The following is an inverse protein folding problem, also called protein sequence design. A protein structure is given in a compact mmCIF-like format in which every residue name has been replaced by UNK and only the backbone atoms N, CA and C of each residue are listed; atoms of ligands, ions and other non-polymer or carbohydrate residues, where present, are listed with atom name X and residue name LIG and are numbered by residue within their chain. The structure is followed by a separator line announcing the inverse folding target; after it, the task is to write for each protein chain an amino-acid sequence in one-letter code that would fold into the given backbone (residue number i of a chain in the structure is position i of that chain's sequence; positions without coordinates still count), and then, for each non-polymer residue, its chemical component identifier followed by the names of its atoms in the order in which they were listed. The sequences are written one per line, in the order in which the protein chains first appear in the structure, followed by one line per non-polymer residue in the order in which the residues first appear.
data_IF_719712389942
#
_entry.id   IF_719712389942
#
_cell.length_a   1.000
_cell.length_b   1.000
_cell.length_c   1.000
_cell.angle_alpha   90.00
_cell.angle_beta   90.00
_cell.angle_gamma   90.00
#
_symmetry.space_group_name_H-M   'P 1'
#
loop_
_entity.id
_entity.type
_entity.pdbx_description
1 polymer ?
#
# COMPACT_ATOMS: atom_id res chain seq x y z
N UNK A 1 -30.92 22.20 -44.57
CA UNK A 1 -30.17 21.18 -44.88
C UNK A 1 -29.45 21.07 -43.84
N UNK A 2 -29.28 20.55 -43.02
CA UNK A 2 -28.41 20.82 -41.08
C UNK A 2 -27.86 19.00 -41.83
N UNK A 3 -26.24 19.11 -41.92
CA UNK A 3 -25.22 18.24 -41.61
C UNK A 3 -24.81 17.46 -39.99
N UNK A 4 -25.39 16.39 -40.39
CA UNK A 4 -24.81 15.41 -38.75
C UNK A 4 -23.96 15.53 -38.86
N UNK A 5 -22.89 16.40 -37.72
CA UNK A 5 -21.65 15.64 -37.62
C UNK A 5 -21.70 14.95 -36.75
N UNK A 6 -21.57 13.30 -36.94
CA UNK A 6 -21.09 12.14 -36.77
C UNK A 6 -19.61 11.91 -36.92
N UNK A 7 -19.15 11.68 -35.72
CA UNK A 7 -17.66 11.47 -35.63
C UNK A 7 -17.69 11.27 -34.24
N UNK A 8 -17.88 9.98 -33.43
CA UNK A 8 -16.69 9.54 -32.54
C UNK A 8 -15.61 9.36 -32.83
N UNK A 9 -14.71 10.02 -32.46
CA UNK A 9 -13.19 10.10 -32.82
C UNK A 9 -12.67 8.38 -31.95
N UNK A 10 -13.10 7.68 -31.97
CA UNK A 10 -12.37 6.78 -31.06
C UNK A 10 -11.06 6.91 -31.26
N UNK A 11 -10.74 7.18 -30.01
CA UNK A 11 -8.89 6.93 -29.69
C UNK A 11 -8.53 6.27 -30.06
N UNK A 12 -7.47 5.72 -31.02
CA UNK A 12 -6.95 5.12 -31.76
C UNK A 12 -5.70 4.09 -31.02
N UNK A 13 -6.23 3.39 -30.11
CA UNK A 13 -5.42 2.94 -28.99
C UNK A 13 -3.71 2.43 -29.57
N UNK A 14 -2.52 3.14 -29.35
CA UNK A 14 -1.10 2.70 -30.16
C UNK A 14 -0.66 1.20 -29.81
N UNK A 15 0.45 0.73 -30.83
CA UNK A 15 0.85 -0.16 -30.10
C UNK A 15 1.63 0.16 -28.69
N UNK A 16 2.15 0.95 -28.11
CA UNK A 16 2.74 1.45 -27.34
C UNK A 16 1.85 1.84 -26.35
N UNK A 17 0.61 2.39 -26.20
CA UNK A 17 -0.16 2.76 -25.53
C UNK A 17 -1.03 0.99 -24.59
N UNK A 18 -0.85 0.36 -25.69
CA UNK A 18 -1.15 -1.13 -25.55
C UNK A 18 -0.17 -2.04 -25.22
N UNK A 19 0.97 -1.65 -25.26
CA UNK A 19 1.95 -2.67 -24.29
C UNK A 19 1.82 -2.14 -23.16
N UNK A 20 1.84 -1.17 -22.68
CA UNK A 20 2.05 -0.47 -21.63
C UNK A 20 0.51 -0.97 -20.74
N UNK A 21 -0.57 -1.13 -21.19
CA UNK A 21 -1.60 -1.58 -20.45
C UNK A 21 -1.37 -2.77 -20.30
N UNK A 22 -1.03 -3.50 -21.20
CA UNK A 22 -0.66 -5.28 -21.35
C UNK A 22 0.33 -5.38 -19.93
N UNK A 23 0.92 -4.63 -19.97
CA UNK A 23 2.62 -4.98 -18.62
C UNK A 23 2.02 -4.56 -17.41
N UNK A 24 1.27 -3.52 -17.11
CA UNK A 24 0.95 -2.90 -16.03
C UNK A 24 -0.21 -3.49 -14.87
N UNK A 25 -1.10 -4.34 -16.26
CA UNK A 25 -2.39 -4.94 -15.51
C UNK A 25 -1.04 -6.09 -14.65
N UNK A 26 0.20 -6.25 -14.95
CA UNK A 26 0.65 -7.83 -14.33
C UNK A 26 2.14 -7.24 -13.81
N UNK A 27 1.52 -7.13 -12.47
CA UNK A 27 2.39 -6.43 -11.54
C UNK A 27 4.18 -6.83 -11.78
N UNK A 28 4.26 -8.30 -12.02
CA UNK A 28 5.40 -9.25 -11.88
C UNK A 28 6.10 -8.42 -13.14
N UNK A 29 5.59 -8.43 -14.47
CA UNK A 29 5.85 -8.22 -15.91
C UNK A 29 6.32 -6.68 -15.44
N UNK A 30 6.09 -5.69 -14.64
CA UNK A 30 6.12 -4.44 -14.43
C UNK A 30 7.10 -4.74 -13.90
N UNK A 31 7.37 -5.18 -12.90
CA UNK A 31 8.85 -5.07 -11.94
C UNK A 31 9.83 -5.51 -12.65
N UNK A 32 9.83 -6.83 -13.37
CA UNK A 32 10.99 -7.25 -14.32
C UNK A 32 11.02 -6.32 -15.33
N UNK A 33 10.42 -6.17 -15.66
CA UNK A 33 10.87 -4.70 -16.84
C UNK A 33 11.42 -3.29 -16.43
N UNK A 34 11.03 -2.96 -15.35
CA UNK A 34 11.64 -1.62 -14.39
C UNK A 34 12.97 -1.94 -14.05
N UNK A 35 12.84 -4.00 -13.23
CA UNK A 35 14.55 -4.09 -12.71
C UNK A 35 15.24 -4.11 -13.76
N UNK A 36 15.12 -4.14 -15.01
CA UNK A 36 16.03 -4.20 -16.59
C UNK A 36 16.24 -5.82 -16.57
N UNK A 37 15.73 -6.91 -15.84
CA UNK A 37 15.84 -8.34 -16.10
C UNK A 37 15.23 -8.86 -16.85
N UNK A 38 14.04 -8.71 -17.76
CA UNK A 38 13.63 -8.99 -18.60
C UNK A 38 14.31 -9.69 -20.19
N UNK A 39 13.79 -10.91 -20.24
CA UNK A 39 14.28 -10.70 -21.98
C UNK A 39 12.94 -10.23 -22.92
N UNK A 40 13.05 -9.34 -23.76
CA UNK A 40 11.74 -8.46 -24.78
C UNK A 40 11.57 -8.96 -25.24
N UNK A 41 12.09 -10.57 -25.88
CA UNK A 41 11.62 -11.14 -27.24
C UNK A 41 10.48 -12.00 -26.43
N UNK A 42 10.72 -12.79 -25.62
CA UNK A 42 10.12 -13.97 -24.25
C UNK A 42 8.40 -13.05 -24.10
N UNK A 43 8.85 -11.48 -23.60
CA UNK A 43 7.76 -10.55 -22.99
C UNK A 43 6.74 -10.12 -23.89
N UNK A 44 7.30 -10.00 -25.18
CA UNK A 44 6.74 -9.54 -26.51
C UNK A 44 5.80 -10.51 -26.52
N UNK A 45 6.38 -11.85 -27.27
CA UNK A 45 5.58 -13.18 -26.81
C UNK A 45 4.57 -13.33 -26.10
N UNK A 46 4.86 -13.00 -25.05
CA UNK A 46 3.76 -13.47 -24.04
C UNK A 46 2.44 -12.41 -24.30
N UNK A 47 3.17 -11.10 -24.50
CA UNK A 47 1.69 -9.89 -24.55
C UNK A 47 1.32 -9.81 -25.68
N UNK A 48 1.46 -10.57 -26.90
CA UNK A 48 1.23 -10.59 -28.11
C UNK A 48 -0.11 -10.44 -28.16
N UNK A 49 -1.27 -11.38 -27.80
CA UNK A 49 -2.38 -11.24 -28.03
C UNK A 49 -3.02 -10.63 -27.09
N UNK A 50 -2.78 -9.65 -25.92
CA UNK A 50 -2.87 -8.87 -25.41
C UNK A 50 -2.95 -7.70 -26.05
N UNK A 51 -1.60 -7.37 -26.78
CA UNK A 51 -1.55 -6.27 -27.53
C UNK A 51 -2.95 -5.85 -28.67
N UNK A 52 -3.02 -7.24 -29.31
CA UNK A 52 -3.66 -7.81 -30.60
C UNK A 52 -4.91 -7.19 -30.23
N UNK A 53 -5.65 -7.72 -29.04
CA UNK A 53 -6.99 -7.57 -28.70
C UNK A 53 -6.86 -5.99 -27.98
N UNK A 54 -6.45 -4.85 -27.51
CA UNK A 54 -6.17 -3.86 -27.05
C UNK A 54 -6.25 -3.07 -28.40
N UNK A 55 -5.64 -3.22 -28.74
CA UNK A 55 -5.59 -1.96 -30.61
C UNK A 55 -6.33 -2.41 -31.79
N UNK A 56 -7.28 -4.22 -30.98
CA UNK A 56 -8.11 -4.31 -31.98
C UNK A 56 -7.68 -4.59 -33.62
N UNK A 57 -6.48 -5.13 -33.66
CA UNK A 57 -5.12 -5.20 -34.67
C UNK A 57 -5.74 -6.96 -35.04
N UNK A 58 -5.50 -7.32 -36.28
CA UNK A 58 -5.85 -9.24 -36.48
C UNK A 58 -3.75 -9.41 -36.42
N UNK A 59 -3.34 -8.39 -36.72
CA UNK A 59 -1.67 -8.88 -36.68
C UNK A 59 -0.85 -7.57 -36.19
N UNK A 60 -0.07 -7.73 -35.47
CA UNK A 60 0.95 -6.63 -34.33
C UNK A 60 2.05 -7.00 -34.64
N UNK A 61 3.28 -6.19 -35.82
CA UNK A 61 4.49 -6.51 -35.94
C UNK A 61 5.51 -6.55 -34.14
N UNK A 62 6.27 -8.06 -33.77
CA UNK A 62 6.80 -8.24 -32.83
C UNK A 62 8.08 -7.38 -32.36
N UNK A 63 8.59 -6.47 -33.59
CA UNK A 63 9.52 -5.89 -33.15
C UNK A 63 8.85 -4.44 -32.82
N UNK A 64 7.76 -4.29 -33.11
CA UNK A 64 7.19 -3.09 -32.67
C UNK A 64 6.62 -3.08 -31.16
N UNK A 65 6.38 -3.81 -31.24
CA UNK A 65 6.58 -4.29 -28.97
C UNK A 65 7.21 -4.96 -28.14
N UNK A 66 8.58 -4.91 -29.10
CA UNK A 66 9.90 -4.93 -28.55
C UNK A 66 10.62 -3.38 -28.24
N UNK A 67 10.30 -2.47 -29.41
CA UNK A 67 10.65 -1.31 -29.37
C UNK A 67 9.70 -0.43 -28.42
N UNK A 68 8.64 -0.96 -28.50
CA UNK A 68 7.81 0.15 -27.31
C UNK A 68 7.95 -1.26 -25.73
N UNK A 69 8.24 -1.75 -25.28
CA UNK A 69 9.10 -2.62 -23.92
C UNK A 69 9.97 -1.63 -23.87
N UNK A 70 11.27 -1.33 -25.00
CA UNK A 70 12.53 -0.89 -24.36
C UNK A 70 12.06 0.49 -24.16
N UNK A 71 11.43 1.49 -25.17
CA UNK A 71 10.82 2.73 -24.64
C UNK A 71 10.43 2.92 -23.06
N UNK A 72 9.23 1.93 -22.83
CA UNK A 72 8.42 2.13 -21.39
C UNK A 72 9.61 1.59 -20.35
N UNK A 73 10.51 0.35 -20.44
CA UNK A 73 11.65 0.33 -19.18
C UNK A 73 12.24 1.43 -19.39
N UNK A 74 12.72 2.21 -20.59
CA UNK A 74 13.39 3.44 -19.78
C UNK A 74 12.68 4.83 -19.22
N UNK A 75 11.17 4.87 -19.61
CA UNK A 75 10.34 5.35 -19.17
C UNK A 75 9.94 5.11 -17.33
N UNK A 76 10.21 3.95 -17.13
CA UNK A 76 10.11 4.04 -16.22
C UNK A 76 11.25 3.77 -14.74
N UNK A 77 12.38 3.71 -15.57
CA UNK A 77 13.79 3.68 -14.97
C UNK A 77 13.92 5.24 -14.51
N UNK A 78 13.40 6.32 -15.51
CA UNK A 78 13.90 7.56 -15.10
C UNK A 78 12.64 8.21 -14.02
N UNK A 79 11.43 7.46 -14.01
CA UNK A 79 10.35 7.63 -12.76
C UNK A 79 10.87 7.31 -11.37
N UNK A 80 11.20 5.44 -11.65
CA UNK A 80 11.97 5.08 -10.72
C UNK A 80 12.95 5.88 -9.63
N UNK A 81 13.83 6.68 -10.73
CA UNK A 81 14.65 7.05 -9.67
C UNK A 81 14.42 8.28 -9.44
N UNK A 82 13.88 8.90 -9.63
CA UNK A 82 12.78 10.09 -8.74
C UNK A 82 12.22 9.73 -7.80
N UNK A 83 11.53 8.49 -7.46
CA UNK A 83 10.69 7.99 -6.78
C UNK A 83 11.16 7.44 -5.82
N UNK A 84 12.26 6.21 -6.13
CA UNK A 84 13.20 5.63 -5.16
C UNK A 84 13.66 6.76 -3.88
N UNK A 85 14.12 7.90 -4.74
CA UNK A 85 14.57 9.31 -4.06
C UNK A 85 13.46 10.02 -3.48
N UNK A 86 12.17 9.95 -3.14
CA UNK A 86 11.35 10.52 -2.48
C UNK A 86 10.84 10.14 -1.72
N UNK A 87 10.55 8.41 -1.64
CA UNK A 87 9.69 7.40 -0.97
C UNK A 87 11.00 7.07 0.15
N UNK A 88 12.59 7.02 -0.53
CA UNK A 88 14.03 6.97 0.89
C UNK A 88 13.61 8.00 1.35
N UNK A 89 13.75 9.15 0.77
CA UNK A 89 14.10 10.38 2.05
C UNK A 89 12.61 10.06 2.68
N UNK A 90 11.39 10.10 2.41
CA UNK A 90 10.59 10.25 3.70
C UNK A 90 10.52 8.80 4.62
N UNK A 91 10.81 7.74 4.53
CA UNK A 91 11.37 6.68 5.03
C UNK A 91 12.34 7.22 6.43
N UNK A 92 13.74 7.74 5.54
CA UNK A 92 14.88 8.05 6.35
C UNK A 92 14.63 8.88 7.30
N UNK A 93 13.24 9.94 6.94
CA UNK A 93 13.02 10.88 7.94
C UNK A 93 11.83 10.32 9.07
N UNK A 94 11.69 9.25 9.32
CA UNK A 94 10.57 8.21 9.97
C UNK A 94 10.94 7.70 10.89
N UNK A 95 10.00 8.12 12.47
CA UNK A 95 10.59 7.22 13.26
C UNK A 95 9.65 6.24 13.58
N UNK A 96 9.43 5.06 14.03
CA UNK A 96 8.55 4.05 14.85
C UNK A 96 8.58 3.73 16.43
N UNK A 97 7.59 3.46 16.76
CA UNK A 97 7.10 3.01 18.17
C UNK A 97 6.00 1.89 18.07
N UNK A 98 6.53 0.82 18.81
CA UNK A 98 6.17 -0.29 19.34
C UNK A 98 5.05 -0.18 20.27
N UNK A 99 3.82 -0.59 20.17
CA UNK A 99 2.96 -0.90 21.62
C UNK A 99 2.44 -2.22 21.20
N UNK A 100 2.59 -2.89 22.75
CA UNK A 100 2.45 -4.33 23.31
C UNK A 100 1.28 -4.55 23.50
N UNK A 101 0.35 -5.55 23.66
CA UNK A 101 -0.95 -5.96 24.48
C UNK A 101 -2.22 -5.20 23.73
N UNK A 102 -2.18 -5.73 22.60
CA UNK A 102 -3.22 -4.77 21.88
C UNK A 102 -4.51 -5.83 21.35
N UNK A 103 -5.51 -5.21 21.63
CA UNK A 103 -6.82 -6.21 21.04
C UNK A 103 -7.42 -5.59 19.54
N UNK A 104 -8.25 -6.30 18.99
CA UNK A 104 -9.03 -5.73 17.77
C UNK A 104 -10.43 -6.18 17.83
N UNK A 105 -10.99 -5.51 18.13
CA UNK A 105 -12.72 -5.72 18.68
C UNK A 105 -13.80 -5.10 17.39
N UNK A 106 -14.32 -6.23 16.64
CA UNK A 106 -15.44 -5.95 15.30
C UNK A 106 -16.61 -6.16 16.22
N UNK A 107 -17.53 -4.90 15.73
CA UNK A 107 -18.94 -4.65 16.53
C UNK A 107 -20.02 -4.47 14.68
N UNK A 108 -20.69 -4.51 15.33
CA UNK A 108 -21.88 -4.03 14.20
C UNK A 108 -21.72 -2.20 14.10
N UNK A 109 -22.10 -1.38 13.18
CA UNK A 109 -22.07 -0.12 13.42
C UNK A 109 -23.28 0.46 14.19
N UNK A 110 -24.32 -0.07 13.98
CA UNK A 110 -25.45 0.49 14.51
C UNK A 110 -25.03 -0.33 16.41
N UNK A 111 -24.69 -0.99 16.94
CA UNK A 111 -24.04 -0.93 18.22
C UNK A 111 -23.31 0.07 18.78
N UNK A 112 -22.38 0.14 17.98
CA UNK A 112 -21.22 1.43 18.39
C UNK A 112 -21.99 2.88 18.42
N UNK A 113 -22.63 2.91 17.16
CA UNK A 113 -23.13 4.08 17.12
C UNK A 113 -24.36 4.44 18.44
N UNK A 114 -24.79 3.69 18.53
CA UNK A 114 -25.74 4.50 20.13
C UNK A 114 -25.13 4.43 21.05
N UNK A 115 -23.93 4.16 21.15
CA UNK A 115 -22.94 4.32 22.82
C UNK A 115 -21.62 4.80 22.16
N UNK A 116 -21.52 6.06 21.39
CA UNK A 116 -20.93 6.67 20.79
C UNK A 116 -19.94 8.04 21.76
N UNK A 117 -20.91 8.20 22.73
CA UNK A 117 -20.52 9.51 23.87
C UNK A 117 -19.31 8.30 25.23
N UNK A 118 -20.27 7.38 25.51
CA UNK A 118 -19.07 6.32 26.07
C UNK A 118 -17.72 5.96 25.77
N UNK A 119 -18.08 5.39 24.37
CA UNK A 119 -16.71 5.00 23.47
C UNK A 119 -15.60 6.25 23.64
N UNK A 120 -15.92 7.23 23.14
CA UNK A 120 -15.34 8.20 23.17
C UNK A 120 -14.56 8.89 24.38
N UNK A 121 -15.11 8.57 25.61
CA UNK A 121 -14.64 8.93 26.90
C UNK A 121 -13.31 8.03 27.09
N UNK A 122 -13.56 6.61 26.82
CA UNK A 122 -12.81 5.69 26.75
C UNK A 122 -11.68 5.74 26.15
N UNK A 123 -11.78 6.41 24.73
CA UNK A 123 -10.48 6.74 24.33
C UNK A 123 -10.03 7.39 24.88
N UNK A 124 -10.12 8.81 25.19
CA UNK A 124 -9.37 9.57 26.07
C UNK A 124 -8.80 8.98 27.33
N UNK A 125 -9.34 8.02 27.43
CA UNK A 125 -8.93 7.51 28.78
C UNK A 125 -7.49 6.15 28.13
N UNK A 126 -7.82 5.66 27.52
CA UNK A 126 -6.86 4.33 26.64
C UNK A 126 -5.54 4.47 26.34
N UNK A 127 -4.76 4.11 26.80
CA UNK A 127 -3.12 3.74 26.64
C UNK A 127 -2.97 3.66 24.63
N UNK A 128 -3.70 2.77 24.17
CA UNK A 128 -3.69 3.09 22.60
C UNK A 128 -5.41 2.58 22.43
N UNK A 129 -5.54 3.71 21.13
CA UNK A 129 -6.92 3.85 20.52
C UNK A 129 -6.61 4.25 19.38
N UNK A 130 -7.63 3.06 18.43
CA UNK A 130 -7.95 3.75 17.01
C UNK A 130 -9.25 2.93 16.50
N UNK A 131 -10.07 4.00 15.70
CA UNK A 131 -11.52 3.59 15.08
C UNK A 131 -11.63 3.28 14.36
N UNK A 132 -11.69 2.71 13.49
CA UNK A 132 -12.05 2.18 12.10
C UNK A 132 -13.47 2.14 11.61
N UNK A 133 -14.32 2.64 10.65
CA UNK A 133 -15.46 2.62 9.90
C UNK A 133 -15.35 1.92 9.44
N UNK A 134 -16.11 1.05 9.06
CA UNK A 134 -16.41 0.08 7.62
C UNK A 134 -17.94 0.29 7.01
N UNK A 135 -18.17 -0.33 6.35
CA UNK A 135 -19.84 0.04 5.55
C UNK A 135 -20.86 -0.75 6.90
N UNK A 136 -21.02 -1.89 7.30
CA UNK A 136 -21.17 -2.50 7.96
C UNK A 136 -21.22 -2.54 9.63
N UNK A 137 -19.32 -1.78 9.84
CA UNK A 137 -19.31 -2.26 11.01
C UNK A 137 -18.16 -1.52 11.52
N UNK A 138 -17.57 -1.40 13.34
CA UNK A 138 -16.90 -0.45 13.67
C UNK A 138 -15.61 -1.58 13.94
N UNK A 139 -14.30 -1.05 13.71
CA UNK A 139 -12.83 -2.20 14.02
C UNK A 139 -12.72 -1.07 14.98
N UNK A 140 -12.45 -1.28 16.46
CA UNK A 140 -11.66 -0.98 17.58
C UNK A 140 -10.46 -1.34 18.11
N UNK A 141 -9.51 -0.92 17.23
CA UNK A 141 -8.11 -0.86 18.35
C UNK A 141 -7.80 -0.51 19.34
N UNK A 142 -7.51 -1.28 20.55
CA UNK A 142 -7.61 -0.82 22.09
C UNK A 142 -6.57 -1.74 22.72
N UNK A 143 -5.51 -0.92 23.61
CA UNK A 143 -5.11 -1.23 24.95
C UNK A 143 -5.56 -2.61 25.10
N UNK A 144 -5.01 -3.69 25.20
CA UNK A 144 -5.96 -4.99 26.28
C UNK A 144 -6.42 -4.65 27.66
N UNK A 145 -5.76 -4.12 28.65
CA UNK A 145 -5.69 -3.82 29.95
C UNK A 145 -7.33 -2.65 29.26
N UNK A 146 -7.71 -2.41 28.54
CA UNK A 146 -8.78 -1.44 28.61
C UNK A 146 -9.77 -2.17 28.09
N UNK A 147 -9.61 -3.37 27.55
CA UNK A 147 -10.87 -4.32 26.97
C UNK A 147 -11.85 -4.84 27.92
N UNK A 148 -11.87 -4.99 29.50
CA UNK A 148 -12.89 -4.76 30.04
C UNK A 148 -13.79 -4.32 30.38
N UNK A 149 -13.29 -2.41 30.39
CA UNK A 149 -14.10 -1.50 30.49
C UNK A 149 -15.01 -1.47 28.94
N UNK A 150 -13.74 -1.35 27.90
CA UNK A 150 -14.83 -1.81 26.93
C UNK A 150 -16.00 -2.75 26.82
N UNK A 151 -16.34 -3.64 27.62
CA UNK A 151 -16.98 -4.85 27.19
C UNK A 151 -17.91 -4.49 28.47
N UNK A 152 -17.96 -3.34 29.42
CA UNK A 152 -19.00 -2.58 30.05
C UNK A 152 -19.96 -2.02 29.43
N UNK A 153 -18.86 -1.24 28.54
CA UNK A 153 -19.93 -0.39 27.77
C UNK A 153 -20.84 -0.85 26.58
N UNK A 154 -20.61 -2.08 25.49
CA UNK A 154 -20.85 -2.99 25.42
C UNK A 154 -21.17 -4.46 25.58
N UNK A 155 -21.98 -4.88 25.70
CA UNK A 155 -22.11 -6.13 26.01
C UNK A 155 -21.65 -7.10 24.97
N UNK A 156 -21.04 -8.33 25.19
CA UNK A 156 -19.94 -8.97 24.82
C UNK A 156 -20.32 -9.86 23.57
N UNK A 157 -22.11 -10.08 23.77
CA UNK A 157 -22.67 -10.57 22.69
C UNK A 157 -23.22 -9.81 21.25
N UNK A 158 -22.56 -8.41 21.75
CA UNK A 158 -22.55 -7.22 20.46
C UNK A 158 -21.18 -7.55 19.99
N UNK A 159 -20.48 -8.36 20.02
CA UNK A 159 -19.01 -8.49 19.81
C UNK A 159 -19.38 -9.33 18.64
N UNK A 160 -18.16 -9.21 17.28
CA UNK A 160 -18.80 -9.80 15.71
C UNK A 160 -17.18 -10.93 16.29
N UNK A 161 -16.45 -9.92 16.64
CA UNK A 161 -15.04 -10.74 16.34
C UNK A 161 -14.13 -9.81 17.02
N UNK A 162 -13.26 -10.74 17.59
CA UNK A 162 -11.92 -10.33 18.96
C UNK A 162 -10.74 -11.13 18.71
N UNK A 163 -9.84 -9.94 18.32
CA UNK A 163 -8.50 -10.98 18.02
C UNK A 163 -7.83 -10.21 19.47
N UNK A 164 -7.46 -10.98 20.20
CA UNK A 164 -6.26 -10.90 20.90
C UNK A 164 -4.44 -11.16 20.58
N UNK A 165 -3.58 -10.74 21.57
CA UNK A 165 -2.53 -11.09 21.38
C UNK A 165 -1.86 -10.19 19.78
N UNK A 166 -2.32 -8.72 19.78
CA UNK A 166 -1.70 -8.03 18.91
C UNK A 166 -0.91 -7.42 19.56
N UNK A 167 -0.07 -6.21 18.54
CA UNK A 167 0.72 -5.26 18.52
C UNK A 167 0.78 -4.56 17.78
N UNK A 168 0.72 -2.96 17.95
CA UNK A 168 0.60 -1.91 16.94
C UNK A 168 2.18 -1.15 16.95
N UNK A 169 3.04 -1.01 15.32
CA UNK A 169 3.48 -0.57 14.77
C UNK A 169 3.27 0.77 14.38
N UNK A 170 3.31 2.09 14.81
CA UNK A 170 3.35 3.32 14.57
C UNK A 170 4.37 4.09 13.81
N UNK A 171 4.49 4.28 12.73
CA UNK A 171 5.48 5.09 11.51
C UNK A 171 5.20 6.03 11.49
N UNK A 172 5.86 6.94 12.21
CA UNK A 172 5.56 8.81 12.42
C UNK A 172 6.28 9.43 11.19
N UNK A 173 5.79 9.71 9.83
CA UNK A 173 6.55 9.74 8.87
C UNK A 173 6.24 11.69 8.48
N UNK A 174 7.19 12.02 8.18
CA UNK A 174 7.33 13.33 7.44
C UNK A 174 6.13 13.46 6.84
N UNK A 175 5.88 15.25 6.66
CA UNK A 175 4.49 15.89 5.88
C UNK A 175 4.64 15.20 4.70
N UNK A 176 5.66 15.19 4.18
CA UNK A 176 5.69 14.63 2.76
C UNK A 176 5.44 13.10 2.27
N UNK A 177 4.84 12.53 3.47
CA UNK A 177 4.30 11.22 3.05
C UNK A 177 2.82 11.62 2.26
N UNK A 178 2.52 12.72 2.63
CA UNK A 178 0.46 12.64 1.98
C UNK A 178 0.86 12.96 0.34
N UNK A 179 2.35 13.19 -0.15
CA UNK A 179 2.41 13.78 -1.09
C UNK A 179 3.05 12.75 -2.16
N UNK A 180 3.71 11.77 -1.16
CA UNK A 180 4.71 11.07 -1.93
C UNK A 180 3.90 9.59 -2.13
N UNK A 181 3.89 9.24 -3.40
CA UNK A 181 3.67 7.65 -4.02
C UNK A 181 4.50 6.92 -3.67
N UNK A 182 3.67 5.58 -3.33
CA UNK A 182 4.63 4.09 -2.79
C UNK A 182 5.37 4.30 -1.97
N UNK A 183 4.85 4.97 -0.37
CA UNK A 183 5.73 4.82 0.49
C UNK A 183 5.09 4.00 1.15
N UNK A 184 3.42 3.71 1.79
CA UNK A 184 2.84 2.97 1.78
C UNK A 184 3.18 1.25 1.21
N UNK A 185 2.97 1.20 -0.64
CA UNK A 185 3.28 0.37 -1.08
C UNK A 185 4.90 -0.63 -0.52
N UNK A 186 5.81 0.64 -0.16
CA UNK A 186 7.13 0.17 0.12
C UNK A 186 6.94 -0.59 1.45
N UNK A 187 6.37 -0.14 2.46
CA UNK A 187 6.18 -0.49 4.03
C UNK A 187 6.06 -2.22 3.80
N UNK A 188 4.15 -2.31 3.15
CA UNK A 188 3.77 -3.40 3.31
C UNK A 188 4.55 -4.72 2.34
N UNK A 189 5.25 -4.29 1.63
CA UNK A 189 5.89 -5.21 0.47
C UNK A 189 7.41 -5.37 1.32
N UNK A 190 7.75 -4.75 1.97
CA UNK A 190 8.97 -4.65 3.25
C UNK A 190 9.00 -6.32 4.13
N UNK A 191 7.42 -5.83 4.31
CA UNK A 191 7.06 -6.83 5.46
C UNK A 191 6.62 -8.23 4.93
N UNK A 192 5.49 -7.61 3.87
CA UNK A 192 5.39 -9.20 3.08
C UNK A 192 6.41 -9.97 2.50
N UNK A 193 7.67 -9.95 1.77
CA UNK A 193 8.63 -10.60 1.67
C UNK A 193 9.27 -10.64 2.50
N UNK A 194 9.27 -9.98 4.07
CA UNK A 194 10.18 -10.85 5.30
C UNK A 194 9.12 -11.66 6.09
N UNK A 195 7.71 -12.18 5.54
CA UNK A 195 6.99 -13.67 6.10
C UNK A 195 6.04 -12.53 6.82
N UNK A 196 5.71 -11.18 7.31
CA UNK A 196 5.23 -10.42 8.05
C UNK A 196 3.74 -10.46 8.14
N UNK A 197 2.52 -11.07 9.19
CA UNK A 197 1.57 -10.88 8.15
C UNK A 197 0.98 -8.88 9.02
N UNK A 198 -0.18 -8.21 8.48
CA UNK A 198 -0.47 -7.42 8.98
C UNK A 198 -1.98 -7.46 9.15
N UNK A 199 -2.32 -7.11 9.95
CA UNK A 199 -4.28 -7.94 10.20
C UNK A 199 -4.93 -6.76 9.87
N UNK A 200 -3.61 -5.33 10.47
CA UNK A 200 -4.72 -4.00 9.95
C UNK A 200 -3.74 -3.12 9.64
N UNK A 201 -4.07 -2.46 8.86
CA UNK A 201 -3.48 -1.05 8.03
C UNK A 201 -4.33 0.39 8.50
N UNK A 202 -3.56 1.32 8.78
CA UNK A 202 -4.37 2.08 8.87
C UNK A 202 -3.53 3.51 8.65
N UNK A 203 -3.77 4.88 7.39
CA UNK A 203 -2.46 5.44 7.28
C UNK A 203 -3.31 7.23 7.40
N UNK A 204 -3.35 7.77 8.24
CA UNK A 204 -3.68 8.93 8.73
C UNK A 204 -2.57 10.23 8.59
N UNK A 205 -2.74 10.93 7.98
CA UNK A 205 -2.02 12.35 8.03
C UNK A 205 -0.30 11.86 7.38
N UNK A 206 0.35 11.88 9.06
CA UNK A 206 2.19 11.21 9.10
C UNK A 206 2.26 10.09 9.56
N UNK A 207 1.03 9.60 10.23
CA UNK A 207 1.04 8.20 10.71
C UNK A 207 0.48 7.13 9.86
N UNK A 208 1.35 6.15 10.13
CA UNK A 208 0.84 4.62 9.37
C UNK A 208 1.22 3.65 10.87
N UNK A 209 0.01 3.29 10.85
CA UNK A 209 -0.44 2.45 11.84
C UNK A 209 -0.55 0.99 11.31
N UNK A 210 0.47 -0.39 11.47
CA UNK A 210 0.37 -1.76 11.50
C UNK A 210 0.08 -2.25 13.02
N UNK A 211 -1.37 -3.26 12.82
CA UNK A 211 -1.29 -4.07 13.31
C UNK A 211 -0.86 -5.53 13.16
N UNK A 212 -0.64 -6.35 13.59
CA UNK A 212 0.33 -7.40 13.41
C UNK A 212 0.15 -8.50 14.89
N UNK A 213 0.04 -9.80 14.75
CA UNK A 213 0.42 -10.66 15.26
C UNK A 213 1.48 -10.32 16.42
N UNK A 214 1.49 -10.42 17.98
CA UNK A 214 2.38 -10.34 18.78
C UNK A 214 3.58 -10.81 18.87
N UNK A 215 4.00 -12.04 18.12
CA UNK A 215 4.67 -13.09 18.05
C UNK A 215 5.84 -12.32 16.35
N UNK A 216 4.87 -11.46 16.01
CA UNK A 216 5.61 -11.30 14.39
C UNK A 216 6.47 -9.58 14.69
N UNK A 217 5.81 -9.01 16.11
CA UNK A 217 5.87 -7.46 16.22
C UNK A 217 7.86 -7.23 16.18
N UNK A 218 8.22 -7.91 17.07
CA UNK A 218 9.56 -7.57 17.05
C UNK A 218 10.65 -7.58 15.99
N UNK A 219 10.17 -8.55 14.86
CA UNK A 219 10.81 -9.01 14.18
C UNK A 219 10.40 -8.01 12.57
N UNK A 220 9.05 -7.40 12.74
CA UNK A 220 8.73 -6.45 12.15
C UNK A 220 8.87 -5.09 12.73
N UNK A 221 9.57 -4.64 13.34
CA UNK A 221 9.52 -3.87 14.18
C UNK A 221 11.03 -3.68 13.68
N UNK A 222 12.51 -4.42 13.66
CA UNK A 222 13.56 -4.47 13.69
C UNK A 222 13.87 -4.17 12.13
N UNK A 223 13.44 -4.91 11.32
CA UNK A 223 13.15 -4.61 10.31
C UNK A 223 12.82 -3.47 9.67
N UNK A 224 12.10 -2.71 10.10
CA UNK A 224 12.02 -1.38 10.03
C UNK A 224 12.51 -0.33 10.37
N UNK A 225 13.04 -0.48 11.34
CA UNK A 225 14.38 0.20 12.18
C UNK A 225 15.24 0.19 11.16
N UNK A 226 15.87 -0.90 10.68
CA UNK A 226 17.29 -1.01 9.95
C UNK A 226 17.35 -0.43 8.57
N UNK A 227 15.92 -0.80 7.83
CA UNK A 227 15.85 0.13 6.78
C UNK A 227 15.17 1.69 6.46
N UNK A 228 14.92 1.65 7.95
CA UNK A 228 15.03 3.65 8.13
C UNK A 228 16.28 4.23 8.17
N UNK A 229 17.16 3.54 8.98
CA UNK A 229 19.37 3.29 9.14
C UNK A 229 19.75 3.32 7.98
N UNK A 230 18.94 2.07 7.12
CA UNK A 230 19.98 2.24 5.84
C UNK A 230 19.89 3.56 4.57
N UNK A 231 18.55 3.68 4.97
CA UNK A 231 17.97 5.12 3.88
C UNK A 231 18.68 6.58 4.91
N UNK A 232 18.98 6.53 5.85
CA UNK A 232 19.15 7.45 6.84
C UNK A 232 20.93 8.00 6.33
N UNK A 233 21.56 6.87 6.55
CA UNK A 233 23.27 6.46 5.69
C UNK A 233 23.56 6.74 4.54
N UNK A 234 22.35 6.21 3.30
CA UNK A 234 22.70 6.88 1.64
C UNK A 234 22.49 8.15 1.83
N UNK A 235 21.64 8.96 2.71
CA UNK A 235 21.26 10.31 2.54
C UNK A 235 22.33 11.20 2.89
N UNK A 236 22.97 10.61 4.03
CA UNK A 236 24.27 11.39 4.67
C UNK A 236 25.64 11.21 3.81
N UNK A 237 25.63 10.42 3.03
CA UNK A 237 26.76 10.27 2.29
C UNK A 237 26.39 10.89 0.99
N UNK A 238 26.90 12.26 0.69
CA UNK A 238 27.55 13.11 -0.61
C UNK A 238 28.19 12.02 -1.16
N UNK A 239 27.63 11.85 -2.35
CA UNK A 239 28.02 10.87 -3.62
C UNK A 239 29.15 12.00 -4.26
N UNK A 240 30.76 12.01 -3.68
CA UNK A 240 32.28 12.28 -4.08
C UNK A 240 32.22 11.78 -5.49
N UNK A 241 31.55 11.89 -6.66
CA UNK A 241 31.94 11.92 -8.00
C UNK A 241 33.21 12.80 -8.53
#
# INVERSE_FOLDING_TARGET
LSRKKTSEDEEKITVADAVRIAVTNRASYLECLRDGVVNYTWLAEKIMNDVEKITKKKKVNIDAVKAALIRFQQDLQQEETTQKTTVGYVISKSTTELQNDISVITMKKEVVERKFEQLFKLAGEARFFNLNQGKKVYTIVISSEDVPELLRVFDEKEVLDKLDNQSAIIIISPYEIVNTPGVVSFITRLLYVNGVNITQLNSSYTDTILILPKEQALKAYHILEKTIEEFRSMIKTPTTT
#
